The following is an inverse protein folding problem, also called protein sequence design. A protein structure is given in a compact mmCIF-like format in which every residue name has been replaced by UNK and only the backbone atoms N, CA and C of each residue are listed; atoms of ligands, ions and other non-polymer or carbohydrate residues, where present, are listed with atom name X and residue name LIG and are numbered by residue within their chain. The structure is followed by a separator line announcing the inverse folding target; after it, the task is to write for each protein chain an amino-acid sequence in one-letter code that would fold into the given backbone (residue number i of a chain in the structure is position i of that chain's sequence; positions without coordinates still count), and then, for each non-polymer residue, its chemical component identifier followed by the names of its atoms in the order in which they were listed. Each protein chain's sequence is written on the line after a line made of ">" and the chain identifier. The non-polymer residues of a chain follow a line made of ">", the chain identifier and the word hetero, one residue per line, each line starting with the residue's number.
data_IF_133297307164
#
_entry.id   IF_133297307164
#
_cell.length_a   1.000
_cell.length_b   1.000
_cell.length_c   1.000
_cell.angle_alpha   90.00
_cell.angle_beta   90.00
_cell.angle_gamma   90.00
#
_symmetry.space_group_name_H-M   'P 1'
#
loop_
_entity.id
_entity.type
_entity.pdbx_description
1 polymer ?
#
# COMPACT_ATOMS: atom_id res chain seq x y z
N UNK A 1 -3.00 24.53 -3.12
CA UNK A 1 -1.35 24.92 -3.63
C UNK A 1 -1.78 26.11 -4.50
N UNK A 2 -1.34 27.23 -4.26
CA UNK A 2 -1.10 28.11 -4.94
C UNK A 2 -0.08 28.46 -6.23
N UNK A 3 -0.44 29.13 -7.31
CA UNK A 3 0.84 28.24 -8.55
C UNK A 3 1.73 29.20 -8.67
N UNK A 4 2.44 30.35 -7.19
CA UNK A 4 3.68 30.27 -7.04
C UNK A 4 4.02 28.98 -6.39
N UNK A 5 3.91 28.44 -5.27
CA UNK A 5 3.92 27.39 -5.06
C UNK A 5 4.15 25.74 -5.82
N UNK A 6 3.26 25.95 -6.53
CA UNK A 6 3.42 24.99 -7.56
C UNK A 6 4.20 25.09 -8.67
N UNK A 7 4.52 26.53 -8.99
CA UNK A 7 6.07 26.55 -10.01
C UNK A 7 7.07 26.44 -9.52
N UNK A 8 7.41 26.84 -7.64
CA UNK A 8 8.45 26.27 -6.83
C UNK A 8 8.95 24.80 -7.01
N UNK A 9 7.57 24.15 -6.94
CA UNK A 9 7.79 22.22 -6.13
C UNK A 9 8.29 21.70 -8.10
N UNK A 10 7.17 22.44 -8.62
CA UNK A 10 7.76 22.18 -10.34
C UNK A 10 8.87 21.91 -10.95
N UNK A 11 9.80 23.50 -10.75
CA UNK A 11 11.35 24.28 -10.68
C UNK A 11 12.29 22.76 -9.94
N UNK A 12 11.67 22.74 -8.82
CA UNK A 12 12.60 21.65 -7.67
C UNK A 12 13.03 20.44 -8.69
N UNK A 13 11.83 20.02 -8.77
CA UNK A 13 11.09 18.63 -8.91
C UNK A 13 12.17 18.12 -9.92
N UNK A 14 12.00 19.23 -11.49
CA UNK A 14 12.68 18.72 -12.65
C UNK A 14 14.06 18.96 -12.67
N UNK A 15 14.19 19.80 -12.19
CA UNK A 15 16.20 19.83 -12.19
C UNK A 15 16.98 19.05 -11.28
N UNK A 16 16.00 18.16 -10.22
CA UNK A 16 16.72 16.93 -9.30
C UNK A 16 16.14 16.32 -9.76
N UNK A 17 15.25 15.82 -10.77
CA UNK A 17 15.32 14.86 -11.50
C UNK A 17 16.12 14.50 -13.10
N UNK A 18 15.95 15.40 -13.31
CA UNK A 18 17.17 15.44 -14.57
C UNK A 18 18.45 15.23 -14.18
N UNK A 19 18.77 16.00 -13.12
CA UNK A 19 20.10 15.78 -12.48
C UNK A 19 20.34 13.92 -12.24
N UNK A 20 19.47 13.59 -11.46
CA UNK A 20 19.89 12.33 -10.92
C UNK A 20 19.56 11.65 -12.21
N UNK A 21 19.36 11.90 -13.65
CA UNK A 21 18.85 11.13 -15.09
C UNK A 21 20.47 11.13 -15.55
N UNK A 22 20.95 12.12 -15.04
CA UNK A 22 22.30 12.70 -16.02
C UNK A 22 22.38 13.31 -17.39
N UNK A 23 21.08 13.73 -17.16
CA UNK A 23 20.69 14.82 -18.28
C UNK A 23 21.54 15.99 -18.49
N UNK A 24 21.69 16.62 -19.71
CA UNK A 24 22.60 18.26 -19.88
C UNK A 24 22.02 18.92 -19.29
N UNK A 25 22.38 19.92 -19.03
CA UNK A 25 22.78 21.41 -18.27
C UNK A 25 21.25 22.30 -18.89
N UNK A 26 22.00 21.89 -20.92
CA UNK A 26 20.81 22.68 -21.51
C UNK A 26 19.31 22.12 -21.60
N UNK A 27 19.29 20.49 -21.42
CA UNK A 27 18.00 19.81 -21.23
C UNK A 27 17.29 20.37 -20.01
N UNK A 28 18.06 20.31 -19.23
CA UNK A 28 17.16 20.69 -17.75
C UNK A 28 16.18 21.98 -17.87
N UNK A 29 17.62 23.31 -18.16
CA UNK A 29 17.27 24.97 -18.73
C UNK A 29 16.17 25.15 -19.52
N UNK A 30 16.08 24.27 -20.63
CA UNK A 30 15.11 23.86 -21.46
C UNK A 30 13.48 23.19 -21.11
N UNK A 31 14.15 22.55 -20.20
CA UNK A 31 12.49 21.78 -19.69
C UNK A 31 11.88 22.64 -18.64
N UNK A 32 13.05 23.01 -17.83
CA UNK A 32 12.41 23.88 -16.43
C UNK A 32 11.75 25.38 -17.61
N UNK A 33 12.00 26.44 -18.27
CA UNK A 33 11.22 27.03 -19.19
C UNK A 33 10.44 26.77 -19.47
N UNK A 34 10.07 25.76 -20.29
CA UNK A 34 8.72 25.12 -20.74
C UNK A 34 8.01 24.64 -19.41
N UNK A 35 8.44 24.12 -18.72
CA UNK A 35 7.54 24.09 -17.50
C UNK A 35 6.66 25.10 -16.76
N UNK A 36 7.51 26.33 -16.81
CA UNK A 36 7.11 27.38 -16.02
C UNK A 36 6.56 27.93 -17.17
N UNK A 37 6.60 28.04 -18.41
CA UNK A 37 5.98 28.68 -19.46
C UNK A 37 4.09 28.08 -19.77
N UNK A 38 3.95 26.86 -19.28
CA UNK A 38 3.26 26.25 -19.49
C UNK A 38 2.18 26.41 -17.99
N UNK A 39 2.62 26.24 -17.12
CA UNK A 39 1.89 26.73 -15.36
C UNK A 39 1.70 28.38 -15.66
N UNK A 40 2.46 29.15 -16.36
CA UNK A 40 1.72 30.49 -16.73
C UNK A 40 0.77 30.68 -17.42
N UNK A 41 0.81 30.06 -18.34
CA UNK A 41 -0.35 29.87 -19.36
C UNK A 41 -2.00 29.08 -18.95
N UNK A 42 -1.57 28.49 -18.30
CA UNK A 42 -2.66 27.61 -17.92
C UNK A 42 -2.89 26.78 -16.58
N UNK A 43 -2.19 27.56 -15.82
CA UNK A 43 -2.43 26.91 -14.10
C UNK A 43 -1.31 25.78 -13.96
N UNK A 44 -1.35 24.64 -14.47
CA UNK A 44 -0.67 23.64 -14.38
C UNK A 44 0.45 23.01 -15.31
N UNK A 45 0.86 21.71 -15.39
CA UNK A 45 1.90 21.27 -16.60
C UNK A 45 1.37 19.75 -16.78
N UNK A 46 1.81 19.43 -17.78
CA UNK A 46 2.14 17.41 -18.31
C UNK A 46 3.23 17.56 -18.07
N UNK A 47 3.86 16.74 -16.89
CA UNK A 47 5.12 15.97 -16.96
C UNK A 47 5.17 14.62 -17.88
N UNK A 48 6.08 14.54 -19.10
CA UNK A 48 6.50 13.62 -19.55
C UNK A 48 6.74 11.65 -18.63
N UNK A 49 6.04 10.99 -19.73
CA UNK A 49 6.27 9.64 -18.86
C UNK A 49 7.21 9.34 -18.77
N UNK A 50 8.67 9.78 -18.46
CA UNK A 50 9.76 9.49 -17.98
C UNK A 50 10.08 10.47 -16.59
N UNK A 51 9.58 11.50 -16.32
CA UNK A 51 9.25 12.44 -15.55
C UNK A 51 8.42 11.58 -14.82
N UNK A 52 6.77 10.97 -15.16
CA UNK A 52 5.99 10.43 -14.29
C UNK A 52 6.65 9.03 -13.45
N UNK A 53 7.42 8.63 -14.25
CA UNK A 53 7.96 6.89 -13.84
C UNK A 53 8.93 7.35 -12.74
N UNK A 54 10.07 8.57 -12.99
CA UNK A 54 11.14 8.59 -12.21
C UNK A 54 10.11 9.38 -10.78
N UNK A 55 9.16 10.44 -10.67
CA UNK A 55 8.38 10.45 -10.20
C UNK A 55 7.74 9.58 -8.95
N UNK A 56 7.10 8.68 -9.26
CA UNK A 56 6.70 7.27 -8.60
C UNK A 56 7.47 6.42 -7.87
N UNK A 57 8.97 6.84 -8.46
CA UNK A 57 9.79 5.54 -8.10
C UNK A 57 10.53 6.45 -6.75
N UNK A 58 11.00 7.87 -6.86
CA UNK A 58 10.91 8.74 -6.42
C UNK A 58 10.47 8.84 -4.93
N UNK A 59 8.83 8.69 -5.47
CA UNK A 59 7.76 8.76 -4.03
C UNK A 59 7.74 7.78 -3.20
N UNK A 60 8.36 6.67 -3.97
CA UNK A 60 8.37 5.20 -2.78
C UNK A 60 9.93 5.25 -2.07
N UNK A 61 11.10 5.97 -2.70
CA UNK A 61 12.05 6.15 -1.91
C UNK A 61 11.94 7.06 -0.77
N UNK A 62 11.14 8.34 -0.95
CA UNK A 62 10.76 9.42 0.31
C UNK A 62 9.89 8.65 1.13
N UNK A 63 8.83 7.69 1.34
CA UNK A 63 7.87 7.36 2.08
C UNK A 63 8.27 6.61 3.10
N UNK A 64 7.95 8.14 4.28
CA UNK A 64 8.62 7.43 5.45
C UNK A 64 8.29 6.79 6.64
N UNK A 65 6.94 6.08 5.77
CA UNK A 65 6.16 4.72 6.91
C UNK A 65 6.41 3.48 6.06
N UNK A 66 7.56 3.08 4.90
CA UNK A 66 8.20 2.09 4.35
C UNK A 66 9.68 1.71 4.90
N UNK A 67 9.45 0.74 5.32
CA UNK A 67 10.49 -0.56 5.62
C UNK A 67 11.00 -1.15 3.66
N UNK A 68 10.40 -1.03 3.49
CA UNK A 68 10.54 -2.31 2.14
C UNK A 68 11.22 -1.29 1.16
N UNK A 69 11.70 0.13 1.63
CA UNK A 69 12.29 0.90 0.07
C UNK A 69 13.76 0.55 -0.44
N UNK A 70 14.61 -0.53 -0.20
CA UNK A 70 15.20 -0.72 -1.40
C UNK A 70 15.15 -1.39 -2.36
N UNK A 71 13.47 -1.54 -2.73
CA UNK A 71 13.75 -2.16 -4.52
C UNK A 71 12.94 -0.82 -5.30
N UNK A 72 12.66 0.57 -4.55
CA UNK A 72 12.39 1.66 -5.52
C UNK A 72 12.48 2.28 -6.58
N UNK A 73 13.52 1.53 -6.72
CA UNK A 73 14.35 1.36 -8.70
C UNK A 73 13.66 0.76 -9.11
N UNK A 74 12.93 -0.09 -8.49
CA UNK A 74 12.38 -1.93 -9.70
C UNK A 74 11.23 -1.57 -9.98
N UNK A 75 10.71 -0.40 -9.26
CA UNK A 75 8.96 -0.08 -9.31
C UNK A 75 8.77 -0.27 -10.64
N UNK A 76 7.32 -0.61 -11.57
CA UNK A 76 7.15 -0.88 -12.57
C UNK A 76 6.04 0.19 -12.66
N UNK A 77 6.30 1.33 -13.79
CA UNK A 77 5.44 2.56 -13.72
C UNK A 77 4.34 2.27 -14.58
N UNK A 78 2.86 2.19 -14.59
CA UNK A 78 2.16 2.30 -15.74
C UNK A 78 1.43 3.52 -15.78
N UNK A 79 1.81 3.89 -17.16
CA UNK A 79 1.09 5.57 -17.11
C UNK A 79 -0.40 5.35 -17.76
N UNK A 80 -1.50 5.35 -17.01
CA UNK A 80 -2.67 5.44 -17.48
C UNK A 80 -3.31 6.78 -17.02
N UNK A 81 -2.83 7.97 -17.34
CA UNK A 81 -3.32 9.32 -17.45
C UNK A 81 -4.56 9.36 -18.65
N UNK A 82 -4.20 8.61 -19.32
CA UNK A 82 -5.31 9.01 -20.60
C UNK A 82 -6.73 7.90 -20.40
N UNK A 83 -6.87 7.10 -19.10
CA UNK A 83 -7.81 6.03 -19.16
C UNK A 83 -8.60 6.97 -18.06
N UNK A 84 -10.00 7.27 -18.71
CA UNK A 84 -10.77 8.06 -17.85
C UNK A 84 -12.29 7.48 -17.85
N UNK A 85 -12.51 6.62 -18.99
CA UNK A 85 -14.14 5.23 -18.90
C UNK A 85 -14.27 4.79 -18.02
N UNK A 86 -15.03 4.55 -17.39
CA UNK A 86 -15.56 3.76 -16.17
C UNK A 86 -14.66 2.22 -16.32
N UNK A 87 -15.48 1.35 -17.91
CA UNK A 87 -15.03 0.17 -18.49
C UNK A 87 -13.21 0.16 -18.46
N UNK A 88 -12.44 1.53 -18.97
CA UNK A 88 -11.18 1.05 -19.05
C UNK A 88 -10.89 1.24 -17.57
N UNK A 89 -11.25 1.92 -17.00
CA UNK A 89 -10.24 1.87 -15.51
C UNK A 89 -10.46 0.93 -14.88
N UNK A 90 -11.90 -0.12 -14.47
CA UNK A 90 -12.06 -1.35 -13.97
C UNK A 90 -10.88 -2.36 -14.96
N UNK A 91 -10.47 -2.41 -16.40
CA UNK A 91 -10.19 -2.92 -16.81
C UNK A 91 -8.27 -3.13 -16.42
N UNK A 92 -8.06 -1.81 -16.25
CA UNK A 92 -6.85 -1.23 -15.80
C UNK A 92 -6.15 -2.12 -14.62
N UNK A 93 -7.47 -1.61 -13.42
CA UNK A 93 -7.31 -2.59 -11.97
C UNK A 93 -7.07 -3.75 -12.31
N UNK A 94 -7.55 -4.45 -12.82
CA UNK A 94 -7.50 -6.18 -13.14
C UNK A 94 -6.77 -6.14 -14.04
N UNK A 95 -5.88 -5.52 -14.56
CA UNK A 95 -4.70 -5.64 -15.47
C UNK A 95 -3.45 -5.32 -14.65
N UNK A 96 -3.71 -4.85 -13.45
CA UNK A 96 -2.70 -4.19 -12.30
C UNK A 96 -2.87 -5.34 -11.59
N UNK A 97 -3.82 -6.23 -10.94
CA UNK A 97 -3.69 -7.09 -10.09
C UNK A 97 -3.19 -8.43 -10.52
N UNK A 98 -3.42 -8.59 -11.81
CA UNK A 98 -2.89 -10.08 -12.49
C UNK A 98 -1.42 -9.87 -12.41
N UNK A 99 -1.10 -8.40 -13.17
CA UNK A 99 0.51 -8.69 -13.09
C UNK A 99 1.37 -8.17 -12.10
N UNK A 100 0.88 -7.76 -11.20
CA UNK A 100 1.32 -7.39 -9.71
C UNK A 100 1.52 -8.90 -9.42
N UNK A 101 0.38 -9.27 -9.22
CA UNK A 101 0.47 -10.99 -8.73
C UNK A 101 1.30 -11.65 -9.28
N UNK A 102 1.46 -12.05 -10.51
CA UNK A 102 2.38 -12.55 -11.01
C UNK A 102 2.52 -14.47 -10.54
N UNK A 103 1.46 -14.66 -10.39
CA UNK A 103 1.55 -16.60 -9.71
C UNK A 103 1.97 -16.03 -8.63
N UNK A 104 1.99 -15.37 -7.43
CA UNK A 104 2.94 -15.91 -6.22
C UNK A 104 4.03 -14.80 -6.68
N UNK A 105 4.66 -15.03 -7.63
CA UNK A 105 6.10 -13.99 -7.61
C UNK A 105 6.22 -12.04 -7.77
N UNK A 106 5.34 -11.65 -6.50
CA UNK A 106 4.56 -10.49 -7.21
C UNK A 106 5.84 -9.45 -7.37
N UNK A 107 5.55 -8.93 -7.96
CA UNK A 107 6.26 -7.44 -9.16
C UNK A 107 5.65 -6.51 -8.21
N UNK A 108 6.24 -5.51 -7.40
CA UNK A 108 6.25 -3.98 -7.05
C UNK A 108 5.66 -3.29 -8.49
N UNK A 109 4.78 -3.01 -8.44
CA UNK A 109 3.77 -1.90 -9.83
C UNK A 109 2.95 -0.47 -8.77
N UNK A 110 2.91 0.65 -9.82
CA UNK A 110 2.08 1.49 -9.65
C UNK A 110 1.19 1.48 -10.66
N UNK A 111 0.20 1.76 -11.15
CA UNK A 111 -1.13 2.78 -12.25
C UNK A 111 -2.00 4.18 -11.68
N UNK A 112 -0.76 4.83 -12.34
CA UNK A 112 -1.58 6.03 -12.52
C UNK A 112 -2.07 6.94 -13.08
N UNK A 113 -3.93 7.08 -12.70
CA UNK A 113 -4.48 7.71 -13.25
C UNK A 113 -4.58 9.00 -13.39
N UNK A 114 -5.33 9.71 -14.46
CA UNK A 114 -5.20 11.24 -14.54
C UNK A 114 -5.22 12.13 -12.99
N UNK A 115 -4.35 13.33 -13.48
CA UNK A 115 -3.89 14.16 -12.14
C UNK A 115 -5.16 14.63 -11.89
N UNK A 116 -5.03 15.29 -10.85
CA UNK A 116 -6.79 16.13 -10.53
C UNK A 116 -5.89 17.49 -11.05
N UNK A 117 -7.28 18.13 -11.37
CA UNK A 117 -6.95 19.78 -12.79
C UNK A 117 -7.96 20.29 -11.95
N UNK A 118 -8.03 21.57 -11.64
CA UNK A 118 -8.79 22.46 -10.79
C UNK A 118 -10.04 22.12 -10.21
N UNK A 119 -9.51 21.33 -9.43
CA UNK A 119 -10.80 19.94 -8.65
C UNK A 119 -11.28 19.42 -8.87
N UNK A 120 -11.03 19.04 -9.59
CA UNK A 120 -11.71 17.91 -10.80
C UNK A 120 -10.71 17.11 -10.49
N UNK A 121 -11.41 15.48 -10.47
CA UNK A 121 -10.74 14.15 -9.93
C UNK A 121 -10.92 13.19 -10.93
N UNK A 122 -10.29 13.05 -12.06
CA UNK A 122 -11.40 12.05 -13.40
C UNK A 122 -11.20 10.99 -13.03
N UNK A 123 -10.44 10.33 -11.94
CA UNK A 123 -10.85 9.00 -11.35
C UNK A 123 -10.14 9.12 -9.71
N UNK A 124 -11.55 8.32 -9.26
CA UNK A 124 -11.28 8.20 -7.81
C UNK A 124 -11.74 6.63 -7.30
N UNK A 125 -10.53 5.90 -6.41
CA UNK A 125 -11.08 4.46 -6.11
C UNK A 125 -11.37 4.59 -4.68
N UNK A 126 -12.34 3.89 -4.30
CA UNK A 126 -13.61 4.09 -3.21
C UNK A 126 -11.90 3.49 -2.21
N UNK A 127 -11.71 1.93 -2.52
CA UNK A 127 -11.18 0.83 -1.68
C UNK A 127 -10.03 1.99 -1.18
N UNK A 128 -9.84 1.11 0.32
CA UNK A 128 -8.33 1.44 1.14
C UNK A 128 -7.19 0.62 0.24
N UNK A 129 -8.06 -0.66 0.15
CA UNK A 129 -6.90 -1.54 -0.87
C UNK A 129 -7.87 -2.36 -1.81
N UNK A 130 -7.23 -2.40 -2.60
CA UNK A 130 -7.83 -3.38 -4.12
C UNK A 130 -8.24 -4.63 -3.49
N UNK A 131 -7.34 -5.21 -3.32
CA UNK A 131 -8.26 -6.66 -1.97
C UNK A 131 -8.28 -6.40 -0.61
N UNK A 132 -9.38 -6.44 -0.13
CA UNK A 132 -9.98 -6.25 1.47
C UNK A 132 -10.93 -7.11 1.39
N UNK A 133 -10.53 -7.66 2.83
CA UNK A 133 -12.32 -8.56 3.05
C UNK A 133 -12.82 -7.49 3.57
N UNK A 134 -14.16 -7.87 3.74
CA UNK A 134 -15.51 -7.01 4.12
C UNK A 134 -15.74 -7.54 5.34
N UNK A 135 -16.82 -6.83 6.17
CA UNK A 135 -16.84 -6.90 7.47
C UNK A 135 -18.40 -6.42 8.11
N UNK A 136 -19.14 -7.45 8.71
CA UNK A 136 -20.80 -7.21 9.02
C UNK A 136 -20.97 -7.22 10.17
N UNK A 137 -21.78 -5.87 10.40
CA UNK A 137 -22.12 -6.07 12.09
C UNK A 137 -23.17 -6.95 12.06
N UNK A 138 -22.96 -7.98 12.96
CA UNK A 138 -24.47 -8.97 13.65
C UNK A 138 -24.78 -9.00 14.79
N UNK A 139 -25.89 -9.69 14.89
CA UNK A 139 -26.61 -9.36 16.38
C UNK A 139 -25.43 -10.41 17.50
N UNK A 140 -24.58 -10.97 17.04
CA UNK A 140 -23.83 -11.96 17.84
C UNK A 140 -22.36 -11.22 17.88
N UNK A 141 -22.25 -10.15 17.24
CA UNK A 141 -20.92 -9.40 17.18
C UNK A 141 -20.75 -9.26 15.54
N UNK A 142 -19.33 -8.95 15.12
CA UNK A 142 -18.37 -8.80 14.26
C UNK A 142 -18.17 -9.53 13.47
N UNK A 143 -18.55 -10.51 11.69
CA UNK A 143 -17.85 -10.97 11.23
C UNK A 143 -17.24 -10.38 10.30
N UNK A 144 -16.03 -10.90 9.68
CA UNK A 144 -14.70 -10.43 8.79
C UNK A 144 -13.85 -9.19 9.53
N UNK A 145 -13.84 -8.70 8.80
CA UNK A 145 -12.69 -7.44 8.97
C UNK A 145 -13.28 -5.99 9.64
N UNK A 146 -13.31 -6.00 10.77
CA UNK A 146 -13.75 -5.19 11.31
C UNK A 146 -13.24 -3.23 10.71
N UNK A 147 -11.79 -3.71 10.22
CA UNK A 147 -11.50 -2.53 9.68
C UNK A 147 -12.43 -1.68 8.30
N UNK A 148 -12.95 -2.53 7.70
CA UNK A 148 -13.77 -2.67 6.59
C UNK A 148 -15.36 -2.58 6.60
N UNK A 149 -16.12 -2.40 7.60
CA UNK A 149 -17.46 -1.92 8.43
C UNK A 149 -18.13 -1.26 7.65
N UNK A 150 -17.51 -0.07 7.54
CA UNK A 150 -18.50 1.44 6.80
C UNK A 150 -17.82 1.52 5.49
N UNK A 151 -17.02 0.70 5.27
CA UNK A 151 -16.98 0.33 3.69
C UNK A 151 -17.96 -0.70 2.94
N UNK A 152 -18.30 -1.52 3.72
CA UNK A 152 -18.98 -2.83 3.53
C UNK A 152 -20.54 -2.23 3.25
N UNK A 153 -20.97 -1.21 4.46
CA UNK A 153 -22.13 -0.63 4.23
C UNK A 153 -22.19 0.28 2.88
N UNK A 154 -20.95 0.60 2.39
CA UNK A 154 -21.33 1.41 1.41
C UNK A 154 -21.49 0.82 0.20
N UNK A 155 -20.52 -0.67 0.52
CA UNK A 155 -20.73 -1.49 -0.74
C UNK A 155 -22.12 -1.83 -1.01
N UNK A 156 -22.92 -2.08 0.57
CA UNK A 156 -24.76 -2.44 0.24
C UNK A 156 -25.14 -1.68 -0.25
N UNK A 157 -24.94 -0.22 0.61
CA UNK A 157 -25.70 0.41 -0.27
C UNK A 157 -25.81 0.90 -1.85
N UNK A 158 -24.75 0.17 -2.83
CA UNK A 158 -24.53 0.57 -3.97
C UNK A 158 -25.31 -0.62 -4.87
N UNK A 159 -25.48 -1.72 -3.53
CA UNK A 159 -26.42 -3.35 -4.02
C UNK A 159 -25.54 -4.34 -4.48
N UNK A 160 -24.33 -4.27 -3.91
CA UNK A 160 -23.08 -5.15 -3.67
C UNK A 160 -23.60 -6.15 -2.38
N UNK A 161 -24.03 -7.67 -2.39
CA UNK A 161 -24.40 -8.45 -1.28
C UNK A 161 -22.79 -9.42 -0.98
N UNK A 162 -22.17 -9.44 -0.33
CA UNK A 162 -21.40 -10.43 0.44
C UNK A 162 -22.20 -11.82 0.72
N UNK A 163 -21.57 -13.46 1.00
CA UNK A 163 -21.57 -14.16 1.41
C UNK A 163 -21.84 -14.30 3.28
N UNK A 164 -21.51 -13.07 3.73
CA UNK A 164 -21.67 -12.53 4.91
C UNK A 164 -20.54 -13.72 6.18
N UNK A 165 -19.33 -14.36 5.24
CA UNK A 165 -18.65 -14.82 6.01
C UNK A 165 -17.41 -14.16 6.57
N UNK A 166 -16.60 -14.89 6.97
CA UNK A 166 -15.09 -14.02 7.71
C UNK A 166 -14.02 -13.61 6.73
N UNK A 167 -14.20 -13.98 5.21
CA UNK A 167 -13.01 -13.86 4.30
C UNK A 167 -13.83 -13.41 2.91
N UNK A 168 -14.90 -12.91 3.04
CA UNK A 168 -15.86 -12.06 1.82
C UNK A 168 -15.25 -11.11 1.20
N UNK A 169 -14.65 -11.02 0.21
CA UNK A 169 -13.44 -9.97 -0.81
C UNK A 169 -14.71 -8.78 -1.25
N UNK A 170 -14.48 -7.40 -0.77
CA UNK A 170 -15.01 -6.56 -1.41
C UNK A 170 -14.63 -6.37 -2.63
N UNK A 171 -15.87 -5.49 -3.58
CA UNK A 171 -15.77 -5.39 -4.58
C UNK A 171 -14.96 -4.46 -4.94
N UNK A 172 -14.25 -3.87 -5.93
CA UNK A 172 -13.42 -2.44 -6.38
C UNK A 172 -15.10 -1.43 -6.92
N UNK A 173 -14.63 -0.14 -5.69
CA UNK A 173 -15.67 0.76 -5.94
C UNK A 173 -14.97 1.93 -6.96
N UNK A 174 -15.16 2.36 -7.92
CA UNK A 174 -14.79 3.27 -8.79
C UNK A 174 -15.88 4.56 -8.93
N UNK A 175 -15.29 5.95 -9.17
CA UNK A 175 -16.04 7.06 -9.20
C UNK A 175 -15.20 7.36 -9.87
N UNK A 176 -15.97 8.09 -11.50
CA UNK A 176 -15.41 9.14 -12.73
C UNK A 176 -16.10 10.12 -12.74
N UNK A 177 -14.97 11.03 -12.36
CA UNK A 177 -15.32 12.69 -12.25
C UNK A 177 -16.72 12.74 -11.05
N UNK A 178 -17.58 13.58 -11.41
CA UNK A 178 -18.69 13.34 -10.37
C UNK A 178 -20.00 12.83 -10.99
N UNK A 179 -19.60 11.63 -11.26
CA UNK A 179 -20.65 10.59 -11.53
C UNK A 179 -21.08 9.75 -10.27
N UNK A 180 -22.11 8.76 -10.02
CA UNK A 180 -22.51 7.88 -9.00
C UNK A 180 -21.18 6.92 -8.94
N UNK A 181 -20.94 6.39 -8.17
CA UNK A 181 -20.12 5.27 -8.51
C UNK A 181 -20.17 4.52 -8.62
N UNK A 182 -19.61 3.44 -8.65
CA UNK A 182 -19.96 1.76 -9.36
C UNK A 182 -18.80 1.18 -8.91
N UNK A 183 -19.47 -0.45 -8.84
CA UNK A 183 -18.80 -1.40 -8.51
C UNK A 183 -18.11 -2.47 -9.23
N UNK A 184 -17.31 -3.58 -9.36
CA UNK A 184 -17.34 -4.64 -10.25
C UNK A 184 -16.57 -5.79 -8.90
N UNK A 185 -17.00 -6.57 -8.72
CA UNK A 185 -16.71 -7.77 -8.05
C UNK A 185 -15.03 -8.48 -8.95
N UNK A 186 -13.76 -8.60 -8.07
CA UNK A 186 -12.85 -8.93 -8.61
C UNK A 186 -13.08 -10.48 -9.43
N UNK A 187 -12.71 -10.38 -10.59
CA UNK A 187 -12.60 -11.92 -11.23
C UNK A 187 -11.75 -12.84 -10.56
N UNK A 188 -12.59 -14.12 -10.19
CA UNK A 188 -11.90 -15.22 -9.13
C UNK A 188 -10.88 -15.65 -9.62
N UNK A 189 -10.14 -15.89 -10.75
CA UNK A 189 -9.06 -15.96 -11.69
C UNK A 189 -7.55 -15.29 -11.25
N UNK A 190 -8.47 -13.93 -10.71
CA UNK A 190 -6.88 -13.22 -10.66
C UNK A 190 -6.95 -12.66 -9.26
N UNK A 191 -7.96 -13.75 -8.27
CA UNK A 191 -7.69 -13.69 -6.41
C UNK A 191 -6.51 -14.78 -6.09
N UNK A 192 -5.76 -14.37 -6.17
CA UNK A 192 -4.63 -15.48 -5.07
C UNK A 192 -4.42 -15.16 -3.77
N UNK A 193 -5.39 -16.02 -2.79
CA UNK A 193 -5.21 -16.25 -1.53
C UNK A 193 -4.49 -17.50 -1.33
N UNK A 194 -4.10 -17.42 0.13
CA UNK A 194 -3.16 -18.39 1.23
C UNK A 194 -3.97 -18.32 2.06
N UNK A 195 -3.99 -19.98 1.83
CA UNK A 195 -4.55 -20.42 3.73
C UNK A 195 -3.47 -20.57 4.71
N UNK A 196 -3.75 -20.48 5.52
CA UNK A 196 -2.82 -20.11 6.66
C UNK A 196 -3.01 -21.38 7.82
N UNK A 197 -1.96 -22.07 7.84
CA UNK A 197 -2.00 -23.23 8.20
C UNK A 197 -0.44 -22.95 9.35
N UNK A 198 -0.11 -23.68 10.75
CA UNK A 198 0.67 -24.06 11.24
C UNK A 198 1.81 -24.99 10.56
N UNK A 199 3.05 -24.96 10.68
CA UNK A 199 3.84 -25.98 10.46
C UNK A 199 4.04 -27.30 11.60
N UNK A 200 3.63 -27.11 12.85
CA UNK A 200 3.81 -28.05 13.46
C UNK A 200 2.06 -28.12 14.84
N UNK A 201 1.64 -26.99 14.42
CA UNK A 201 0.73 -26.99 15.20
C UNK A 201 -1.02 -26.61 14.87
N UNK A 202 -1.97 -27.56 15.32
CA UNK A 202 -3.57 -27.37 14.96
C UNK A 202 -4.02 -25.76 15.48
N UNK A 203 -3.29 -24.83 15.35
CA UNK A 203 -3.48 -23.23 15.93
C UNK A 203 -5.11 -23.14 15.17
N UNK A 204 -5.53 -23.20 14.20
CA UNK A 204 -7.10 -23.06 14.12
C UNK A 204 -8.02 -23.79 13.87
N UNK A 205 -7.70 -25.46 14.79
CA UNK A 205 -8.42 -26.42 14.49
C UNK A 205 -9.41 -26.27 12.87
N UNK A 206 -10.51 -26.23 13.20
CA UNK A 206 -11.51 -25.93 11.98
C UNK A 206 -12.01 -25.23 11.78
N UNK A 207 -10.86 -23.60 12.00
CA UNK A 207 -11.36 -22.05 11.42
C UNK A 207 -10.55 -22.01 10.07
N UNK A 208 -11.02 -21.96 9.11
CA UNK A 208 -10.34 -21.42 8.11
C UNK A 208 -9.73 -20.04 7.79
N UNK A 209 -8.52 -20.09 8.27
CA UNK A 209 -7.85 -18.74 7.96
C UNK A 209 -7.11 -18.70 7.10
N UNK A 210 -7.32 -17.35 6.11
CA UNK A 210 -6.74 -17.21 4.38
C UNK A 210 -6.20 -15.55 4.43
N UNK A 211 -4.99 -15.65 3.97
CA UNK A 211 -5.15 -14.01 2.96
C UNK A 211 -4.58 -14.29 1.68
N UNK A 212 -5.23 -12.82 1.29
CA UNK A 212 -4.83 -11.99 0.22
C UNK A 212 -3.39 -12.12 -0.15
N UNK A 213 -2.84 -12.40 -1.17
CA UNK A 213 -1.29 -12.81 -1.69
C UNK A 213 -0.55 -11.38 -1.47
N UNK A 214 -1.33 -10.55 -2.52
CA UNK A 214 -0.59 -8.92 -2.75
C UNK A 214 -1.48 -7.95 -2.30
N UNK A 215 -0.39 -7.43 -1.30
CA UNK A 215 -1.31 -5.59 -0.51
C UNK A 215 -1.10 -4.36 -1.61
N UNK A 216 -2.17 -4.12 -2.35
CA UNK A 216 -2.50 -3.13 -3.29
C UNK A 216 -3.02 -2.11 -2.52
N UNK A 217 -2.26 -0.96 -1.87
CA UNK A 217 -2.88 0.31 -1.60
C UNK A 217 -3.50 1.39 -2.88
N UNK A 218 -4.44 1.75 -2.39
CA UNK A 218 -5.12 2.26 -3.27
C UNK A 218 -5.87 3.77 -2.93
N UNK A 219 -5.75 3.95 -1.53
CA UNK A 219 -6.86 5.19 -1.09
C UNK A 219 -5.47 6.65 -1.08
N UNK A 220 -4.37 6.49 -1.09
CA UNK A 220 -3.61 7.58 -0.96
C UNK A 220 -3.37 8.19 -2.69
N UNK A 221 -3.04 9.25 -2.53
CA UNK A 221 -2.99 9.94 -3.40
C UNK A 221 -1.19 10.66 -4.00
N UNK A 222 -0.61 10.38 -5.08
CA UNK A 222 0.56 10.44 -5.43
C UNK A 222 0.77 12.09 -5.67
N UNK A 223 1.86 12.33 -5.26
CA UNK A 223 2.41 14.00 -6.13
C UNK A 223 3.23 13.94 -5.90
N UNK A 224 3.64 14.82 -6.83
CA UNK A 224 4.95 14.78 -8.44
C UNK A 224 5.09 15.97 -8.29
N UNK A 225 5.98 17.02 -8.18
CA UNK A 225 6.35 18.10 -8.98
C UNK A 225 5.34 19.10 -8.84
N UNK A 226 4.43 19.14 -7.83
CA UNK A 226 3.27 19.89 -7.43
C UNK A 226 1.64 19.60 -8.63
N UNK A 227 1.74 18.27 -9.09
CA UNK A 227 0.70 17.58 -9.34
C UNK A 227 0.57 16.65 -8.65
N UNK A 228 -1.00 16.50 -8.87
CA UNK A 228 -1.81 15.43 -7.86
C UNK A 228 -2.14 14.55 -8.60
N UNK A 229 -2.13 12.85 -7.79
CA UNK A 229 -2.45 11.86 -8.95
C UNK A 229 -3.80 11.42 -8.26
N UNK A 230 -4.61 11.24 -7.84
CA UNK A 230 -6.04 11.32 -6.94
C UNK A 230 -6.14 9.42 -7.05
N UNK A 231 -5.94 8.95 -8.27
CA UNK A 231 -5.91 7.60 -7.82
C UNK A 231 -4.71 7.32 -8.48
N UNK A 232 -3.97 6.41 -7.65
CA UNK A 232 -2.44 5.81 -8.20
C UNK A 232 -2.24 4.43 -6.98
N UNK A 233 -2.96 3.46 -7.28
CA UNK A 233 -2.52 2.32 -6.75
C UNK A 233 -1.45 1.63 -6.91
N UNK A 234 -0.72 1.21 -5.77
CA UNK A 234 0.65 0.67 -5.75
C UNK A 234 0.71 -0.27 -4.58
N UNK A 235 1.44 -1.32 -5.15
CA UNK A 235 2.10 -2.61 -4.56
C UNK A 235 2.89 -3.16 -4.22
N UNK A 236 3.77 -3.71 -3.29
CA UNK A 236 4.83 -4.12 -2.95
C UNK A 236 4.21 -5.87 -2.76
N UNK A 237 5.06 -6.04 -1.83
CA UNK A 237 4.35 -7.34 -1.13
C UNK A 237 4.79 -7.07 0.16
N UNK A 238 4.16 -8.18 0.96
CA UNK A 238 4.03 -8.36 2.31
C UNK A 238 5.03 -8.37 3.36
N UNK A 239 5.50 -7.82 4.51
CA UNK A 239 6.17 -8.06 5.27
C UNK A 239 5.35 -9.02 6.13
N UNK A 240 5.71 -10.19 6.80
CA UNK A 240 4.86 -11.04 7.51
C UNK A 240 3.66 -10.91 9.03
N UNK A 241 4.57 -10.02 9.30
CA UNK A 241 3.79 -9.31 10.97
C UNK A 241 2.68 -8.64 10.18
N UNK A 242 2.73 -7.95 8.96
CA UNK A 242 1.81 -6.77 8.58
C UNK A 242 0.22 -7.72 8.54
N UNK A 243 0.67 -9.43 7.75
CA UNK A 243 -0.83 -10.11 8.25
C UNK A 243 -0.76 -10.51 9.82
N UNK A 244 0.24 -11.43 10.36
CA UNK A 244 0.75 -12.56 11.27
C UNK A 244 0.53 -11.39 12.91
N UNK A 245 0.42 -9.99 12.98
CA UNK A 245 0.73 -9.09 13.74
C UNK A 245 -0.18 -8.20 14.02
N UNK A 246 -0.59 -7.89 12.91
CA UNK A 246 -1.92 -7.00 12.96
C UNK A 246 -2.30 -7.20 12.36
N UNK A 247 -2.70 -7.72 11.26
CA UNK A 247 -4.17 -7.80 10.67
C UNK A 247 -4.96 -9.34 11.42
N UNK A 248 -4.50 -10.12 11.65
CA UNK A 248 -4.89 -11.66 11.99
C UNK A 248 -4.86 -11.60 14.05
N UNK A 249 -4.29 -10.53 14.38
CA UNK A 249 -3.97 -10.56 15.99
C UNK A 249 -4.61 -9.18 16.61
N UNK A 250 -4.62 -8.20 16.21
CA UNK A 250 -4.79 -7.07 16.91
C UNK A 250 -6.71 -7.49 17.03
N UNK A 251 -6.60 -6.65 18.10
CA UNK A 251 -8.10 -6.74 19.20
C UNK A 251 -9.57 -6.41 18.36
N UNK A 252 -9.12 -4.67 17.65
CA UNK A 252 -9.85 -4.01 16.47
C UNK A 252 -9.54 -4.81 15.41
N UNK A 253 -9.41 -6.07 15.33
CA UNK A 253 -8.81 -6.73 13.99
C UNK A 253 -9.85 -8.34 14.37
N UNK A 254 -8.91 -9.18 13.37
CA UNK A 254 -9.70 -10.71 13.95
C UNK A 254 -9.63 -11.17 14.51
N UNK A 255 -8.03 -10.57 15.60
CA UNK A 255 -8.67 -10.92 17.14
C UNK A 255 -8.28 -12.10 17.67
N UNK A 256 -7.03 -13.24 16.86
CA UNK A 256 -7.41 -14.33 17.00
C UNK A 256 -5.79 -15.16 18.02
N UNK A 257 -5.47 -14.17 18.50
CA UNK A 257 -4.84 -14.38 19.14
C UNK A 257 -5.41 -15.35 20.57
N UNK A 258 -6.29 -15.24 21.31
CA UNK A 258 -7.09 -16.06 22.30
C UNK A 258 -7.45 -17.10 21.32
N UNK A 259 -7.69 -17.48 20.43
CA UNK A 259 -7.98 -18.75 20.14
C UNK A 259 -6.57 -19.32 19.69
N UNK A 260 -5.91 -18.93 19.53
CA UNK A 260 -4.14 -19.71 19.15
C UNK A 260 -3.86 -19.61 20.11
N UNK A 261 -3.84 -19.20 21.06
CA UNK A 261 -3.32 -19.46 22.64
C UNK A 261 -4.17 -20.37 22.91
N UNK A 262 -5.12 -21.00 22.99
CA UNK A 262 -6.41 -21.98 23.68
C UNK A 262 -5.53 -23.20 22.92
N UNK A 263 -5.31 -23.15 21.31
CA UNK A 263 -5.09 -24.45 21.07
C UNK A 263 -3.64 -24.53 20.95
N UNK A 264 -3.16 -23.77 21.69
CA UNK A 264 -1.75 -23.69 22.06
C UNK A 264 -1.51 -24.45 23.55
N UNK A 265 -2.97 -24.60 23.96
CA UNK A 265 -2.36 -24.72 25.71
C UNK A 265 -2.01 -23.59 25.90
N UNK A 266 -1.60 -22.96 26.27
CA UNK A 266 -1.38 -21.64 27.25
C UNK A 266 -2.11 -21.10 28.03
N UNK A 267 -1.85 -21.13 29.21
CA UNK A 267 -2.15 -20.34 30.59
C UNK A 267 -2.50 -18.76 30.20
N UNK A 268 -3.78 -18.72 29.92
CA UNK A 268 -4.51 -17.36 29.73
C UNK A 268 -4.72 -16.72 30.82
N UNK A 269 -4.79 -16.90 31.62
CA UNK A 269 -5.39 -16.15 33.41
C UNK A 269 -4.35 -15.02 33.76
N UNK A 270 -3.56 -15.04 33.84
CA UNK A 270 -2.54 -13.83 33.45
C UNK A 270 -1.62 -13.59 32.83
N UNK A 271 -1.39 -12.59 32.40
CA UNK A 271 -0.73 -11.68 31.05
C UNK A 271 1.10 -12.04 31.44
N UNK A 272 1.37 -12.14 32.85
CA UNK A 272 3.03 -12.29 32.97
C UNK A 272 3.11 -13.84 32.64
N UNK A 273 2.43 -15.02 32.09
CA UNK A 273 2.44 -15.92 31.31
C UNK A 273 3.19 -16.23 30.27
N UNK A 274 3.39 -14.48 29.90
CA UNK A 274 3.28 -14.03 28.43
C UNK A 274 2.68 -15.05 26.86
N UNK A 275 1.09 -15.32 26.99
CA UNK A 275 0.44 -16.22 26.20
C UNK A 275 -0.02 -15.44 24.94
N UNK A 276 -0.04 -14.27 25.31
CA UNK A 276 -0.37 -13.28 23.99
C UNK A 276 0.85 -13.21 23.00
N UNK A 277 2.41 -12.93 23.49
CA UNK A 277 3.80 -12.79 22.95
C UNK A 277 3.93 -14.25 22.42
N UNK A 278 3.64 -15.31 22.88
CA UNK A 278 4.22 -16.86 22.23
C UNK A 278 2.69 -17.09 21.38
N UNK A 279 1.63 -16.46 21.65
CA UNK A 279 0.27 -17.23 20.28
C UNK A 279 0.63 -16.07 19.33
N UNK A 280 1.32 -14.97 19.33
CA UNK A 280 1.96 -13.85 18.61
C UNK A 280 2.51 -14.52 17.51
N UNK A 281 3.51 -15.09 18.30
CA UNK A 281 5.11 -15.33 17.70
C UNK A 281 4.19 -16.65 16.56
N UNK A 282 3.77 -17.64 16.98
CA UNK A 282 3.27 -19.10 16.64
C UNK A 282 2.44 -18.52 15.15
N UNK A 283 1.41 -17.34 15.43
CA UNK A 283 0.66 -17.13 14.58
C UNK A 283 2.20 -16.25 13.17
N UNK A 284 2.60 -15.80 13.42
CA UNK A 284 3.87 -15.32 12.36
C UNK A 284 4.25 -16.18 11.90
N UNK A 285 4.63 -17.07 12.38
CA UNK A 285 5.03 -18.56 11.99
C UNK A 285 4.55 -19.02 10.89
N UNK A 286 2.85 -18.87 10.91
CA UNK A 286 2.48 -20.00 10.34
C UNK A 286 1.96 -19.15 9.33
N UNK A 287 2.36 -17.78 9.20
CA UNK A 287 2.01 -17.04 7.75
C UNK A 287 2.72 -17.22 7.05
N UNK A 288 4.59 -16.98 7.64
CA UNK A 288 5.72 -16.70 6.77
C UNK A 288 5.44 -18.50 6.15
N UNK A 289 5.56 -19.94 6.56
CA UNK A 289 5.31 -20.90 6.41
C UNK A 289 4.22 -21.35 4.96
N UNK A 290 3.38 -20.88 5.73
CA UNK A 290 2.33 -20.74 4.17
C UNK A 290 2.27 -19.99 2.81
N UNK A 291 3.13 -18.88 3.23
CA UNK A 291 3.24 -18.24 2.46
C UNK A 291 4.50 -19.13 1.50
N UNK A 292 5.23 -19.06 1.98
CA UNK A 292 6.58 -19.94 1.23
C UNK A 292 6.29 -21.02 0.89
N UNK A 293 5.38 -21.85 1.15
CA UNK A 293 4.53 -23.35 0.78
C UNK A 293 4.04 -22.90 -0.79
N UNK A 294 3.11 -22.10 -0.72
CA UNK A 294 2.65 -21.82 -2.01
C UNK A 294 3.34 -21.05 -2.76
N UNK A 295 4.33 -20.96 -2.70
CA UNK A 295 5.42 -20.09 -3.64
C UNK A 295 5.26 -18.57 -3.79
N UNK A 296 4.59 -17.94 -2.41
CA UNK A 296 3.96 -16.65 -2.75
C UNK A 296 5.25 -15.95 -1.69
N UNK A 297 5.97 -14.69 -2.56
CA UNK A 297 6.79 -13.84 -2.21
C UNK A 297 6.26 -12.94 -0.81
N UNK A 298 7.07 -13.07 0.56
CA UNK A 298 6.83 -12.72 2.01
C UNK A 298 8.28 -12.81 2.28
N UNK A 299 8.28 -11.73 2.89
CA UNK A 299 9.69 -11.21 3.92
C UNK A 299 8.87 -11.32 4.82
N UNK A 300 9.93 -11.71 5.93
CA UNK A 300 10.36 -11.99 7.64
C UNK A 300 10.53 -10.54 7.97
N UNK A 301 10.41 -10.05 8.91
CA UNK A 301 10.51 -8.73 9.93
C UNK A 301 12.19 -8.24 10.03
N UNK A 302 12.76 -9.60 10.23
CA UNK A 302 14.21 -9.14 10.60
C UNK A 302 15.27 -9.06 9.65
N UNK A 303 14.67 -9.94 8.06
CA UNK A 303 15.05 -9.52 6.87
C UNK A 303 14.87 -8.22 5.93
N UNK A 304 13.80 -7.92 6.21
CA UNK A 304 12.73 -6.66 6.06
C UNK A 304 13.93 -5.44 6.70
N UNK A 305 14.14 -5.69 8.01
CA UNK A 305 15.49 -5.09 8.67
C UNK A 305 16.05 -4.51 8.38
N UNK A 306 16.81 -6.19 7.82
CA UNK A 306 18.41 -6.01 7.10
C UNK A 306 18.43 -5.25 5.50
N UNK A 307 17.31 -5.26 4.86
CA UNK A 307 17.11 -4.46 3.48
C UNK A 307 17.24 -3.13 3.58
N UNK A 308 16.34 -2.83 4.46
CA UNK A 308 16.66 -1.16 4.77
C UNK A 308 17.72 -0.64 5.47
N UNK A 309 18.74 -1.77 6.03
CA UNK A 309 20.14 -1.16 6.50
C UNK A 309 21.25 -0.91 5.40
N UNK A 310 20.63 -2.13 4.39
CA UNK A 310 21.22 -1.79 2.82
C UNK A 310 20.68 -0.63 1.97
N UNK A 311 19.49 0.02 1.79
CA UNK A 311 18.99 0.78 1.92
C UNK A 311 19.24 1.91 2.19
N UNK A 312 19.57 2.23 3.72
CA UNK A 312 20.62 3.38 4.06
C UNK A 312 22.07 3.77 3.88
N UNK A 313 22.71 2.74 3.07
CA UNK A 313 23.91 2.59 2.67
C UNK A 313 24.22 3.19 1.41
N UNK A 314 23.05 2.85 0.49
CA UNK A 314 22.57 3.18 -0.43
C UNK A 314 22.45 4.85 -0.87
N UNK A 315 21.86 5.38 0.04
CA UNK A 315 21.40 6.59 0.27
C UNK A 315 22.56 7.58 0.45
N UNK A 316 23.31 6.86 1.76
CA UNK A 316 24.69 7.32 2.29
C UNK A 316 25.44 7.68 0.49
N UNK A 317 26.04 6.57 0.36
CA UNK A 317 26.74 6.70 -0.62
C UNK A 317 26.36 7.69 -2.01
N UNK A 318 25.28 7.72 -2.28
CA UNK A 318 24.47 8.84 -3.13
C UNK A 318 24.22 10.00 -2.33
N UNK A 319 24.95 9.64 -1.28
CA UNK A 319 25.21 11.69 -0.39
C UNK A 319 23.60 12.07 0.23
N UNK A 320 22.65 11.00 0.29
CA UNK A 320 20.97 11.49 0.43
C UNK A 320 20.92 11.16 2.13
N UNK A 321 20.19 11.86 2.72
CA UNK A 321 20.12 11.35 4.35
C UNK A 321 18.55 10.63 4.06
N UNK A 322 18.66 9.74 4.67
CA UNK A 322 17.68 9.21 4.97
C UNK A 322 16.55 9.42 6.01
N UNK A 323 15.30 9.54 5.77
CA UNK A 323 13.95 9.83 6.29
C UNK A 323 12.84 9.01 6.27
N UNK A 324 12.65 8.99 8.08
CA UNK A 324 11.63 7.95 8.54
C UNK A 324 10.51 8.06 9.64
N UNK A 325 9.37 7.71 9.63
CA UNK A 325 8.81 7.90 10.76
C UNK A 325 9.18 6.41 11.55
N UNK A 326 9.75 6.62 12.87
CA UNK A 326 9.85 5.42 13.40
C UNK A 326 9.33 4.46 13.49
N UNK A 327 8.41 5.16 14.10
CA UNK A 327 7.04 4.38 14.88
C UNK A 327 6.29 3.18 13.58
N UNK A 328 6.76 3.63 12.25
CA UNK A 328 6.33 2.76 11.09
C UNK A 328 7.27 1.44 10.95
N UNK A 329 8.60 1.78 10.98
CA UNK A 329 9.96 1.15 10.02
C UNK A 329 9.97 0.43 11.13
N UNK A 330 9.54 0.12 12.58
CA UNK A 330 10.06 -0.82 13.52
C UNK A 330 8.75 -1.84 13.38
N UNK A 331 8.72 -2.92 13.47
CA UNK A 331 8.06 -4.03 13.21
C UNK A 331 7.45 -3.95 14.41
N UNK A 332 6.22 -4.43 14.30
CA UNK A 332 4.99 -4.53 15.61
C UNK A 332 5.26 -5.89 16.29
N UNK A 333 6.24 -6.83 15.88
CA UNK A 333 7.09 -8.36 16.78
C UNK A 333 8.47 -7.88 16.93
N UNK A 334 8.89 -8.29 18.15
CA UNK A 334 10.34 -8.20 18.29
C UNK A 334 11.16 -6.99 18.07
N UNK A 335 11.03 -5.73 18.04
CA UNK A 335 11.21 -4.60 17.22
C UNK A 335 12.68 -4.43 17.91
N UNK A 336 13.11 -4.66 19.31
CA UNK A 336 14.40 -4.43 19.76
C UNK A 336 15.22 -5.40 19.07
N UNK A 337 14.96 -6.40 18.44
CA UNK A 337 16.21 -7.34 17.76
C UNK A 337 16.79 -6.90 16.35
N UNK A 338 16.19 -5.67 16.04
CA UNK A 338 16.25 -5.11 15.01
C UNK A 338 17.20 -3.68 15.48
N UNK A 339 18.06 -3.54 14.27
CA UNK A 339 19.24 -2.23 14.44
C UNK A 339 17.97 -0.71 14.55
N UNK A 340 16.88 -0.84 13.65
CA UNK A 340 16.07 0.28 13.52
C UNK A 340 15.78 0.85 15.05
N UNK A 341 15.05 0.30 15.93
CA UNK A 341 14.18 -0.09 16.96
C UNK A 341 15.75 1.22 17.98
N UNK A 342 17.09 1.53 17.45
CA UNK A 342 18.18 1.53 18.57
C UNK A 342 18.79 2.72 17.53
N UNK A 343 17.93 3.55 16.52
CA UNK A 343 17.78 4.48 15.99
C UNK A 343 17.06 5.54 15.14
N UNK A 344 16.84 6.31 16.52
CA UNK A 344 15.72 7.58 15.37
C UNK A 344 16.09 7.96 13.96
N UNK A 345 15.10 8.23 13.35
CA UNK A 345 15.06 8.65 11.81
C UNK A 345 14.11 10.01 12.02
N UNK A 346 14.99 11.12 11.23
CA UNK A 346 14.33 12.60 11.08
C UNK A 346 12.93 12.13 9.95
N UNK A 347 11.67 12.74 10.47
CA UNK A 347 10.18 12.52 9.86
C UNK A 347 9.83 13.78 8.94
N UNK A 348 10.93 14.36 8.33
CA UNK A 348 10.93 15.49 7.27
C UNK A 348 10.36 14.55 6.04
N UNK A 349 9.10 15.09 5.73
CA UNK A 349 8.64 14.50 4.12
C UNK A 349 9.43 15.32 3.36
N UNK A 350 9.94 14.10 2.75
CA UNK A 350 10.35 14.49 1.03
C UNK A 350 9.89 14.40 -0.10
N UNK A 351 9.26 15.41 -0.89
CA UNK A 351 8.55 15.44 -2.51
C UNK A 351 9.51 14.69 -3.37
N UNK A 352 8.73 14.59 -4.18
CA UNK A 352 7.85 13.38 -4.49
C UNK A 352 7.19 12.36 -3.29
N UNK A 353 6.12 12.11 -2.92
CA UNK A 353 5.54 11.26 -2.16
C UNK A 353 3.92 10.98 -2.49
N UNK A 354 3.88 9.80 -1.41
CA UNK A 354 2.44 9.60 -1.06
C UNK A 354 1.84 10.20 -0.12
N UNK A 355 0.29 10.52 0.37
CA UNK A 355 -0.43 11.16 1.09
C UNK A 355 -1.40 10.59 1.49
N UNK A 356 -2.03 10.45 2.97
CA UNK A 356 -3.36 10.30 2.91
C UNK A 356 -4.40 11.62 2.94
N UNK A 357 -5.52 10.71 2.47
CA UNK A 357 -6.65 11.79 2.30
C UNK A 357 -6.90 11.67 3.80
N UNK A 358 -7.74 12.87 4.42
CA UNK A 358 -7.99 13.52 5.92
C UNK A 358 -8.96 12.59 6.03
N UNK A 359 -9.71 11.85 5.26
CA UNK A 359 -11.11 11.76 4.99
C UNK A 359 -10.96 10.50 4.28
N UNK A 360 -11.66 9.20 4.57
CA UNK A 360 -12.23 8.07 3.36
C UNK A 360 -12.99 9.17 2.02
N UNK A 361 -13.04 8.46 0.95
CA UNK A 361 -14.06 9.60 -0.26
C UNK A 361 -15.14 9.63 -0.02
N UNK A 362 -15.43 8.11 0.67
CA UNK A 362 -17.39 8.01 1.06
C UNK A 362 -18.02 8.06 2.33
N UNK A 363 -17.21 9.28 2.95
CA UNK A 363 -17.60 9.76 4.15
C UNK A 363 -17.82 11.24 3.93
#
# INVERSE_FOLDING_TARGET
>A
MNLSERMQEADYYIFNVYKELGKAEEEIEERRAAVQQELKETGTYVQTTEELAQGAKIAWRNNNHCIGRLFWDKLEVVDARHVTSEDAVFQTLFTHIEQATNNGKIKPRITIFPPEHNGDKPVQIWNHQLFRYAGYQTEDGIVGDPASLAFTEKCQQLGWQGEGTAFDLLPIVVQIGNEAPTYREIPEELVLEVPIRHPDFSIFHHLEVKWYAVPIISDMFLEIGGIQYPAAPFNGWYMGTEIGARNLADENRYNLLPHVAKQLGLNTKHLNTLWKDRALVELNVAVLDSYKKHGVAIVDHHTAAKQFKVFENNEKKAGRTVTGKWAWLIPPLSPATTHIFHKPFDNTVNKPNYFYRDKAIYE
#
